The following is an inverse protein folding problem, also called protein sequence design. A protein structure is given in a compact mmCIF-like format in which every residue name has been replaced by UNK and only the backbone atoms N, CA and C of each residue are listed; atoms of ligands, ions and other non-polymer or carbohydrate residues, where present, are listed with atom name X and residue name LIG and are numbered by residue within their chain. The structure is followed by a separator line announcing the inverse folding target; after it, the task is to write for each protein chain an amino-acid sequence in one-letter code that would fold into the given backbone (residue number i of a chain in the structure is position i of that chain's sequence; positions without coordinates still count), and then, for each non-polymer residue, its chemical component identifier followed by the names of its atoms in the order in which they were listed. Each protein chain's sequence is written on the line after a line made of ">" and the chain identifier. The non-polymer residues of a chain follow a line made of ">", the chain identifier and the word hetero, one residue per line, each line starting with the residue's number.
data_IF_472323053661
#
_entry.id   IF_472323053661
#
_cell.length_a   1.000
_cell.length_b   1.000
_cell.length_c   1.000
_cell.angle_alpha   90.00
_cell.angle_beta   90.00
_cell.angle_gamma   90.00
#
_symmetry.space_group_name_H-M   'P 1'
#
loop_
_entity.id
_entity.type
_entity.pdbx_description
1 polymer ?
#
# COMPACT_ATOMS: atom_id res chain seq x y z
N UNK A 1 28.11 -60.07 -18.33
CA UNK A 1 28.89 -59.52 -16.84
C UNK A 1 29.47 -58.03 -17.43
N UNK A 2 30.17 -57.43 -18.17
CA UNK A 2 31.00 -56.36 -18.65
C UNK A 2 29.75 -54.75 -19.00
N UNK A 3 28.70 -55.74 -19.26
CA UNK A 3 27.46 -54.48 -19.76
C UNK A 3 26.94 -54.61 -18.59
N UNK A 4 26.28 -54.76 -17.40
CA UNK A 4 26.15 -55.07 -16.15
C UNK A 4 26.56 -53.65 -15.29
N UNK A 5 27.94 -54.02 -15.08
CA UNK A 5 29.15 -53.53 -14.84
C UNK A 5 28.92 -52.20 -14.95
N UNK A 6 28.87 -51.75 -16.27
CA UNK A 6 28.80 -50.47 -16.97
C UNK A 6 27.66 -49.54 -16.87
N UNK A 7 26.70 -49.89 -16.71
CA UNK A 7 25.17 -49.71 -15.96
C UNK A 7 25.37 -49.21 -14.65
N UNK A 8 25.57 -50.25 -13.81
CA UNK A 8 25.64 -50.27 -12.24
C UNK A 8 26.39 -48.76 -12.25
N UNK A 9 27.72 -48.97 -12.62
CA UNK A 9 28.59 -47.31 -12.27
C UNK A 9 27.96 -46.24 -12.77
N UNK A 10 27.13 -46.11 -14.00
CA UNK A 10 26.73 -44.65 -14.57
C UNK A 10 25.57 -44.63 -13.67
N UNK A 11 24.79 -45.88 -13.54
CA UNK A 11 23.49 -45.01 -12.15
C UNK A 11 24.13 -44.71 -10.94
N UNK A 12 25.05 -45.15 -10.12
CA UNK A 12 26.05 -44.38 -9.31
C UNK A 12 26.27 -43.47 -9.26
N UNK A 13 26.98 -43.05 -10.73
CA UNK A 13 27.47 -41.65 -10.96
C UNK A 13 26.08 -40.40 -11.08
N UNK A 14 25.27 -40.97 -11.46
CA UNK A 14 24.23 -39.84 -11.90
C UNK A 14 23.51 -40.17 -10.23
N UNK A 15 23.44 -40.83 -9.60
CA UNK A 15 22.91 -41.11 -7.99
C UNK A 15 23.78 -39.77 -7.44
N UNK A 16 24.81 -39.83 -7.21
CA UNK A 16 26.08 -39.13 -6.86
C UNK A 16 25.95 -37.66 -7.39
N UNK A 17 25.66 -37.57 -8.47
CA UNK A 17 24.97 -35.87 -8.67
C UNK A 17 23.95 -35.63 -8.31
N UNK A 18 22.92 -37.01 -8.31
CA UNK A 18 21.18 -36.19 -8.06
C UNK A 18 21.40 -35.74 -6.62
N UNK A 19 21.99 -36.15 -5.69
CA UNK A 19 22.50 -36.33 -4.47
C UNK A 19 22.82 -35.01 -3.63
N UNK A 20 24.14 -34.45 -4.88
CA UNK A 20 25.06 -33.26 -4.96
C UNK A 20 24.05 -32.31 -5.39
N UNK A 21 23.09 -32.23 -6.20
CA UNK A 21 22.14 -31.36 -6.46
C UNK A 21 21.06 -31.03 -6.04
N UNK A 22 20.81 -32.23 -5.13
CA UNK A 22 19.43 -32.29 -4.15
C UNK A 22 20.50 -31.04 -2.85
N UNK A 23 21.56 -31.65 -2.68
CA UNK A 23 21.76 -30.77 -1.01
C UNK A 23 21.93 -29.55 -1.75
N UNK A 24 22.48 -29.20 -2.33
CA UNK A 24 22.68 -28.05 -3.00
C UNK A 24 21.16 -27.12 -3.26
N UNK A 25 20.26 -27.39 -3.67
CA UNK A 25 18.73 -27.23 -3.51
C UNK A 25 18.18 -26.96 -2.11
N UNK A 26 18.63 -27.91 -1.42
CA UNK A 26 17.71 -27.88 0.22
C UNK A 26 18.52 -26.73 1.13
N UNK A 27 20.06 -26.62 1.04
CA UNK A 27 20.93 -25.15 1.49
C UNK A 27 19.86 -24.12 0.53
N UNK A 28 19.97 -23.79 -0.66
CA UNK A 28 19.16 -22.70 -1.65
C UNK A 28 17.87 -22.39 -0.52
N UNK A 29 17.16 -23.27 -0.85
CA UNK A 29 15.96 -23.46 -0.44
C UNK A 29 15.95 -22.79 1.30
N UNK A 30 16.52 -23.34 1.81
CA UNK A 30 16.66 -22.82 3.39
C UNK A 30 16.88 -20.80 3.59
N UNK A 31 17.99 -20.81 2.74
CA UNK A 31 18.42 -19.91 2.70
C UNK A 31 17.21 -18.50 1.87
N UNK A 32 16.42 -19.07 1.24
CA UNK A 32 15.58 -18.61 0.44
C UNK A 32 14.46 -18.42 1.39
N UNK A 33 13.94 -19.51 2.31
CA UNK A 33 12.72 -19.56 3.34
C UNK A 33 13.48 -18.26 5.22
N UNK A 34 14.65 -17.93 5.02
CA UNK A 34 15.31 -17.11 5.96
C UNK A 34 15.18 -15.18 5.29
N UNK A 35 15.38 -15.62 3.79
CA UNK A 35 15.29 -14.22 2.99
C UNK A 35 13.83 -13.34 2.88
N UNK A 36 12.67 -14.58 3.04
CA UNK A 36 11.50 -13.99 2.47
C UNK A 36 10.98 -13.72 4.09
N UNK A 37 11.18 -13.58 4.89
CA UNK A 37 10.25 -12.84 6.07
C UNK A 37 10.83 -11.44 6.61
N UNK A 38 12.50 -11.39 5.99
CA UNK A 38 13.08 -9.98 6.14
C UNK A 38 12.53 -9.36 4.95
N UNK A 39 12.23 -9.67 3.42
CA UNK A 39 12.02 -8.99 2.58
C UNK A 39 10.23 -8.60 3.04
N UNK A 40 9.55 -9.48 3.38
CA UNK A 40 8.11 -9.14 3.64
C UNK A 40 7.57 -8.04 4.80
N UNK A 41 8.98 -8.08 5.49
CA UNK A 41 9.51 -6.81 6.69
C UNK A 41 9.44 -6.08 6.37
N UNK A 42 10.75 -5.50 5.43
CA UNK A 42 10.95 -4.55 5.16
C UNK A 42 10.12 -3.88 3.88
N UNK A 43 9.48 -4.52 2.93
CA UNK A 43 8.12 -4.39 2.12
C UNK A 43 7.38 -3.25 3.62
N UNK A 44 6.93 -4.19 4.23
CA UNK A 44 5.63 -3.49 5.16
C UNK A 44 6.44 -1.94 5.92
N UNK A 45 7.52 -1.77 6.36
CA UNK A 45 7.98 -0.95 6.58
C UNK A 45 7.82 0.01 5.05
N UNK A 46 8.35 -0.03 4.38
CA UNK A 46 8.81 0.96 3.19
C UNK A 46 7.25 1.64 2.73
N UNK A 47 6.28 0.32 2.76
CA UNK A 47 4.71 0.77 2.64
C UNK A 47 3.69 1.84 3.49
N UNK A 48 4.47 1.22 4.27
CA UNK A 48 4.22 2.61 5.48
C UNK A 48 4.63 3.67 5.76
N UNK A 49 5.92 3.56 5.33
CA UNK A 49 6.97 4.81 5.54
C UNK A 49 6.36 5.75 4.34
N UNK A 50 5.82 5.16 3.07
CA UNK A 50 5.41 6.09 1.63
C UNK A 50 3.67 6.89 1.87
N UNK A 51 3.31 5.39 2.64
CA UNK A 51 1.80 6.11 2.69
C UNK A 51 1.90 6.81 4.09
N UNK A 52 2.90 7.37 5.13
CA UNK A 52 2.86 7.74 6.08
C UNK A 52 2.29 9.10 6.24
N UNK A 53 2.27 10.09 5.08
CA UNK A 53 1.86 11.31 4.62
C UNK A 53 0.90 11.08 3.49
N UNK A 54 -0.04 9.99 3.71
CA UNK A 54 -1.29 10.25 2.77
C UNK A 54 -2.77 9.82 3.27
N UNK A 55 -3.69 10.86 3.11
CA UNK A 55 -4.83 11.16 3.36
C UNK A 55 -5.79 10.25 2.67
N UNK A 56 -6.72 9.52 3.30
CA UNK A 56 -7.72 8.83 2.58
C UNK A 56 -9.25 9.73 2.37
N UNK A 57 -9.75 10.15 1.89
CA UNK A 57 -11.05 11.29 1.81
C UNK A 57 -12.07 10.47 1.37
N UNK A 58 -13.13 10.22 2.25
CA UNK A 58 -14.04 9.41 1.88
C UNK A 58 -15.63 11.14 1.62
N UNK A 59 -15.91 9.99 1.00
CA UNK A 59 -17.78 10.57 0.87
C UNK A 59 -17.39 12.47 -0.54
N UNK A 60 -16.29 12.12 -0.75
CA UNK A 60 -16.17 13.31 -1.71
C UNK A 60 -16.97 13.11 -3.22
N UNK A 61 -17.73 14.19 -3.33
CA UNK A 61 -18.46 14.16 -4.62
C UNK A 61 -17.87 14.02 -6.14
N UNK A 62 -18.18 13.16 -6.98
CA UNK A 62 -17.46 12.86 -8.05
C UNK A 62 -17.95 13.81 -8.62
N UNK A 63 -18.78 14.80 -8.69
CA UNK A 63 -18.71 16.29 -9.67
C UNK A 63 -17.76 16.93 -9.67
N UNK A 64 -16.62 17.20 -8.62
CA UNK A 64 -15.58 17.43 -8.33
C UNK A 64 -14.25 16.64 -9.31
N UNK A 65 -14.13 17.42 -10.33
CA UNK A 65 -13.37 17.26 -11.43
C UNK A 65 -12.18 16.73 -10.70
N UNK A 66 -11.30 15.83 -11.21
CA UNK A 66 -10.15 15.51 -10.65
C UNK A 66 -8.86 16.93 -10.46
N UNK A 67 -9.25 17.89 -11.81
CA UNK A 67 -8.60 19.25 -11.87
C UNK A 67 -8.76 20.30 -10.94
N UNK A 68 -9.81 19.83 -10.44
CA UNK A 68 -10.24 20.96 -8.95
C UNK A 68 -9.99 20.47 -7.70
N UNK A 69 -9.94 19.04 -7.62
CA UNK A 69 -9.47 18.78 -5.74
C UNK A 69 -8.60 18.80 -5.37
N UNK A 70 -7.69 19.66 -5.47
CA UNK A 70 -6.19 20.34 -4.96
C UNK A 70 -7.05 21.48 -4.57
N UNK A 71 -7.83 22.45 -5.06
CA UNK A 71 -8.14 23.41 -4.84
C UNK A 71 -9.28 23.56 -4.05
N UNK A 72 -10.17 22.73 -3.91
CA UNK A 72 -11.35 22.23 -3.70
C UNK A 72 -11.02 21.79 -2.13
N UNK A 73 -10.20 20.49 -2.10
CA UNK A 73 -9.79 20.38 -0.47
C UNK A 73 -9.10 21.29 -0.12
N UNK A 74 -8.67 22.30 -0.25
CA UNK A 74 -7.65 23.26 -0.03
C UNK A 74 -8.28 24.74 0.43
N UNK A 75 -9.71 24.83 0.39
CA UNK A 75 -10.39 25.32 0.70
C UNK A 75 -11.20 25.20 1.60
N UNK A 76 -11.65 23.71 1.67
CA UNK A 76 -12.18 22.71 2.41
C UNK A 76 -11.43 22.82 3.99
N UNK A 77 -10.29 22.51 3.84
CA UNK A 77 -9.29 22.27 5.01
C UNK A 77 -8.63 23.78 5.66
N UNK A 78 -8.95 24.78 4.94
CA UNK A 78 -8.98 26.44 5.77
C UNK A 78 -9.46 26.56 6.47
N UNK A 79 -10.76 25.90 5.99
CA UNK A 79 -12.49 26.20 7.12
C UNK A 79 -12.20 25.36 8.48
N UNK A 80 -12.51 25.71 9.50
CA UNK A 80 -12.49 25.00 10.99
C UNK A 80 -13.35 23.81 10.69
N UNK A 81 -12.35 22.64 11.42
CA UNK A 81 -11.69 22.24 11.95
C UNK A 81 -10.69 22.58 11.78
N UNK A 82 -9.86 22.70 10.59
CA UNK A 82 -8.86 22.41 9.88
C UNK A 82 -7.51 23.65 9.95
N UNK A 83 -8.31 24.85 10.37
CA UNK A 83 -6.86 25.58 10.25
C UNK A 83 -5.83 25.35 10.37
N UNK A 84 -4.84 25.47 9.62
CA UNK A 84 -3.53 25.94 9.13
C UNK A 84 -2.96 25.93 7.92
N UNK A 85 -1.51 26.12 7.47
CA UNK A 85 -0.74 26.10 6.26
C UNK A 85 -0.71 24.95 5.81
N UNK A 86 -1.73 24.64 4.28
CA UNK A 86 -1.79 23.42 4.11
C UNK A 86 -0.93 23.05 2.60
N UNK A 87 0.45 22.02 2.94
CA UNK A 87 0.89 22.23 1.90
C UNK A 87 0.59 20.66 1.37
N UNK A 88 0.21 20.19 0.45
CA UNK A 88 0.46 19.38 -0.16
C UNK A 88 1.35 19.00 -1.58
N UNK A 89 1.20 17.72 -1.71
CA UNK A 89 1.98 17.37 -2.60
C UNK A 89 1.49 17.48 -3.68
N UNK A 90 0.48 16.25 -3.53
CA UNK A 90 -0.93 15.54 -4.46
C UNK A 90 -1.66 15.38 -4.33
N UNK A 91 -2.86 15.49 -4.96
CA UNK A 91 -4.62 15.08 -5.03
C UNK A 91 -4.95 14.00 -6.01
N UNK A 92 -5.40 12.79 -5.88
CA UNK A 92 -6.12 12.01 -6.79
C UNK A 92 -7.13 10.76 -6.28
N UNK A 93 -8.31 10.85 -7.23
CA UNK A 93 -8.93 9.58 -6.79
C UNK A 93 -8.46 8.46 -7.25
N UNK A 94 -8.88 7.18 -6.48
CA UNK A 94 -8.54 5.92 -6.64
C UNK A 94 -8.94 5.89 -8.23
N UNK A 95 -7.91 4.93 -8.69
CA UNK A 95 -8.20 4.04 -9.70
C UNK A 95 -8.69 3.24 -10.46
N UNK A 96 -9.65 3.15 -9.42
CA UNK A 96 -11.05 2.38 -9.69
C UNK A 96 -12.34 3.07 -10.73
N UNK A 97 -12.71 1.82 -11.24
CA UNK A 97 -13.63 2.80 -12.32
C UNK A 97 -14.50 3.10 -11.73
N UNK A 98 -15.10 4.55 -11.83
CA UNK A 98 -16.66 4.58 -11.22
C UNK A 98 -17.49 3.50 -11.51
N UNK A 99 -18.08 2.48 -10.41
CA UNK A 99 -19.05 1.89 -10.39
C UNK A 99 -20.54 2.42 -11.00
N UNK A 100 -21.23 1.94 -11.82
CA UNK A 100 -22.17 2.52 -12.64
C UNK A 100 -23.03 2.19 -11.05
N UNK A 101 -22.77 1.00 -10.23
CA UNK A 101 -23.59 0.41 -9.68
C UNK A 101 -23.88 0.86 -8.74
N UNK A 102 -22.31 1.56 -7.97
CA UNK A 102 -22.04 1.81 -6.64
C UNK A 102 -22.53 3.49 -6.31
N UNK A 103 -23.04 4.12 -5.72
CA UNK A 103 -23.83 5.08 -5.05
C UNK A 103 -22.82 6.09 -4.53
N UNK A 104 -21.53 5.17 -4.20
CA UNK A 104 -20.18 5.53 -3.04
C UNK A 104 -19.41 6.69 -3.95
N UNK A 105 -18.98 7.65 -3.93
CA UNK A 105 -18.01 8.25 -4.45
C UNK A 105 -17.04 7.68 -4.21
N UNK A 106 -15.85 7.44 -4.96
CA UNK A 106 -14.65 6.90 -5.34
C UNK A 106 -13.84 8.12 -3.95
N UNK A 107 -12.97 7.00 -3.31
CA UNK A 107 -12.02 7.53 -2.72
C UNK A 107 -10.90 9.10 -3.07
N UNK A 108 -10.54 9.98 -2.76
CA UNK A 108 -9.42 10.66 -3.07
C UNK A 108 -8.01 10.41 -1.51
N UNK A 109 -7.08 10.60 -2.72
CA UNK A 109 -5.80 9.89 -1.58
C UNK A 109 -5.16 11.33 -1.74
N UNK A 110 -4.71 12.02 -0.64
CA UNK A 110 -4.11 13.20 -0.85
C UNK A 110 -2.93 13.23 0.04
N UNK A 111 -1.56 13.50 -0.78
CA UNK A 111 -0.52 13.15 0.23
C UNK A 111 0.13 14.58 0.80
N UNK A 112 0.16 14.63 1.57
CA UNK A 112 0.72 16.20 2.50
C UNK A 112 2.28 15.91 2.78
N UNK A 113 2.25 17.42 2.66
CA UNK A 113 4.49 17.76 2.17
C UNK A 113 4.70 17.29 3.93
N UNK A 114 3.75 17.95 4.67
CA UNK A 114 4.49 17.51 6.38
C UNK A 114 3.78 16.28 6.96
N UNK A 115 4.05 15.54 7.87
CA UNK A 115 3.36 14.51 8.46
C UNK A 115 2.75 15.36 9.64
N UNK A 116 3.03 15.96 10.75
CA UNK A 116 2.49 16.31 11.77
C UNK A 116 1.40 17.38 11.33
N UNK A 117 1.37 18.01 10.00
CA UNK A 117 0.19 18.68 9.48
C UNK A 117 -1.25 17.97 9.28
N UNK A 118 -0.80 16.50 8.77
CA UNK A 118 -1.65 15.83 8.40
C UNK A 118 -2.04 14.83 9.40
N UNK A 119 -1.21 14.74 10.61
CA UNK A 119 -2.09 13.81 11.98
C UNK A 119 -2.76 14.92 12.43
N UNK A 120 -2.35 16.67 13.16
CA UNK A 120 -3.54 17.50 13.06
C UNK A 120 -4.52 17.58 12.78
N UNK A 121 -4.46 17.44 10.98
CA UNK A 121 -5.87 17.72 10.17
C UNK A 121 -6.79 16.59 10.54
N UNK A 122 -6.15 15.12 10.32
CA UNK A 122 -7.18 13.90 11.25
C UNK A 122 -7.34 14.31 12.38
N UNK A 123 -6.85 14.36 13.31
CA UNK A 123 -7.06 14.44 14.88
C UNK A 123 -8.47 16.23 14.92
N UNK A 124 -8.00 17.11 14.19
CA UNK A 124 -9.24 17.93 14.18
C UNK A 124 -10.65 17.33 13.54
N UNK A 125 -10.69 16.72 12.53
CA UNK A 125 -11.51 16.42 11.55
C UNK A 125 -12.55 15.51 12.15
N UNK A 126 -12.08 14.68 13.58
CA UNK A 126 -12.55 13.38 14.02
C UNK A 126 -14.01 13.77 14.42
N UNK A 127 -14.08 14.19 14.86
CA UNK A 127 -15.11 14.20 15.66
C UNK A 127 -16.13 15.59 14.73
N UNK A 128 -15.43 16.59 13.81
CA UNK A 128 -15.78 17.64 13.17
C UNK A 128 -15.54 17.21 11.41
N UNK A 129 -16.90 16.92 10.86
CA UNK A 129 -16.20 16.67 9.84
C UNK A 129 -16.62 17.99 8.77
N UNK A 130 -15.81 17.84 7.34
CA UNK A 130 -15.48 18.86 6.84
C UNK A 130 -16.40 19.28 6.04
N UNK A 131 -16.72 20.38 5.29
CA UNK A 131 -17.79 20.47 4.36
C UNK A 131 -17.66 20.87 3.32
N UNK A 132 -17.83 19.84 1.96
CA UNK A 132 -17.45 20.33 0.70
C UNK A 132 -18.51 19.99 -0.38
N UNK A 133 -18.96 21.19 -1.22
CA UNK A 133 -20.60 21.48 -2.03
C UNK A 133 -21.30 20.51 -1.24
N UNK A 134 -21.41 21.01 0.22
CA UNK A 134 -22.75 20.96 0.84
C UNK A 134 -22.82 19.59 1.64
N UNK A 135 -21.45 18.84 1.35
CA UNK A 135 -21.62 17.17 1.85
C UNK A 135 -20.23 17.25 2.90
N UNK A 136 -20.84 16.17 3.94
CA UNK A 136 -19.80 15.91 4.80
C UNK A 136 -18.83 15.09 4.27
N UNK A 137 -17.46 15.08 4.61
CA UNK A 137 -16.46 14.23 4.15
C UNK A 137 -15.68 13.83 5.31
N UNK A 138 -15.19 12.85 4.83
CA UNK A 138 -14.33 11.98 6.30
C UNK A 138 -13.02 12.17 5.66
N UNK A 139 -12.03 12.25 6.97
CA UNK A 139 -10.48 12.01 6.43
C UNK A 139 -9.76 10.98 7.18
N UNK A 140 -9.06 9.81 6.44
CA UNK A 140 -8.59 8.52 7.39
C UNK A 140 -7.36 8.44 7.11
N UNK A 141 -6.42 7.64 7.85
CA UNK A 141 -5.19 7.35 7.22
C UNK A 141 -5.22 6.82 6.01
N UNK A 142 -4.32 6.15 5.28
CA UNK A 142 -3.91 5.97 4.76
C UNK A 142 -2.66 4.53 5.05
N UNK A 143 -3.47 3.39 5.93
CA UNK A 143 -2.53 2.47 5.87
C UNK A 143 -2.58 1.23 4.77
N UNK A 144 -1.30 0.43 5.12
CA UNK A 144 -1.11 -0.56 4.52
C UNK A 144 -1.79 -1.53 4.66
N UNK A 145 -2.53 -2.48 4.10
CA UNK A 145 -3.58 -3.61 3.81
C UNK A 145 -3.25 -4.69 5.23
N UNK A 146 -2.14 -5.13 4.96
CA UNK A 146 -1.68 -5.83 6.51
C UNK A 146 -1.57 -4.89 7.46
N UNK A 147 -1.97 -3.72 7.63
CA UNK A 147 -2.09 -3.31 9.10
C UNK A 147 -3.32 -2.91 9.63
N UNK A 148 -4.48 -3.35 8.69
CA UNK A 148 -5.87 -3.43 8.54
C UNK A 148 -6.18 -4.51 9.11
N UNK A 149 -6.61 -4.66 10.20
CA UNK A 149 -6.93 -6.07 10.68
C UNK A 149 -8.36 -6.26 10.16
N UNK A 150 -8.54 -7.61 9.44
CA UNK A 150 -9.99 -7.67 9.19
C UNK A 150 -10.45 -8.44 10.85
#
# INVERSE_FOLDING_TARGET
>A
MADLTAQAQATENKMEEVMETVSTHDTDIQELREQIPILEESNKHLNNRTRRNNIQVRELPETVSTELLPDSLTLAFQKPPARGLLLKDHAHRSLRAPSAISTTPRDVMVRMHYYHIKERLIQATRDNPVEVEDVQIRLYQDLAPNMLKR
#
